data_IF_967516016864
#
_entry.id   IF_967516016864
#
_cell.length_a   1.000
_cell.length_b   1.000
_cell.length_c   1.000
_cell.angle_alpha   90.00
_cell.angle_beta   90.00
_cell.angle_gamma   90.00
#
_symmetry.space_group_name_H-M   'P 1'
#
loop_
_entity.id
_entity.type
_entity.pdbx_description
1 polymer ?
#
# COMPACT_ATOMS: atom_id res chain seq x y z
N UNK A 1 -15.31 -9.78 -8.95
CA UNK A 1 -13.86 -10.11 -9.09
C UNK A 1 -13.68 -9.24 -7.59
N UNK A 2 -12.71 -9.67 -7.06
CA UNK A 2 -12.04 -9.60 -5.13
C UNK A 2 -11.07 -9.17 -5.21
N UNK A 3 -10.36 -8.37 -4.75
CA UNK A 3 -9.34 -7.78 -4.31
C UNK A 3 -9.25 -8.22 -2.54
N UNK A 4 -7.98 -8.93 -3.13
CA UNK A 4 -7.22 -9.22 -1.31
C UNK A 4 -6.28 -8.35 -0.58
N UNK A 5 -6.54 -8.08 0.47
CA UNK A 5 -5.70 -6.60 0.78
C UNK A 5 -4.77 -7.50 1.74
N UNK A 6 -3.25 -7.39 2.02
CA UNK A 6 -2.74 -8.00 3.52
C UNK A 6 -1.95 -6.62 3.75
N UNK A 7 -1.79 -6.65 5.27
CA UNK A 7 -0.92 -5.56 5.56
C UNK A 7 -1.10 -5.28 6.66
N UNK A 8 -0.93 -4.32 7.48
CA UNK A 8 -1.11 -3.70 8.89
C UNK A 8 -2.21 -2.81 8.85
N UNK A 9 -2.92 -3.26 10.04
CA UNK A 9 -3.72 -2.16 10.57
C UNK A 9 -2.91 -1.75 11.92
N UNK A 10 -2.85 -0.31 12.42
CA UNK A 10 -1.79 0.12 13.43
C UNK A 10 -2.49 1.36 13.94
N UNK A 11 -2.29 2.20 15.01
CA UNK A 11 -2.23 3.06 15.43
C UNK A 11 -1.31 3.75 15.23
N UNK A 12 -1.19 5.00 15.07
CA UNK A 12 -0.20 5.80 14.16
C UNK A 12 0.19 6.96 15.03
N UNK A 13 1.46 7.95 15.60
CA UNK A 13 1.59 8.78 16.03
C UNK A 13 2.61 9.61 14.76
N UNK A 14 2.08 10.87 14.84
CA UNK A 14 2.61 11.58 13.61
C UNK A 14 2.84 12.97 13.86
N UNK A 15 4.25 13.53 13.74
CA UNK A 15 4.27 14.51 13.50
C UNK A 15 5.04 15.17 12.44
N UNK A 16 4.71 16.66 11.84
CA UNK A 16 5.48 17.26 10.56
C UNK A 16 5.23 18.46 11.35
N UNK A 17 5.99 19.62 10.45
CA UNK A 17 6.23 20.78 10.83
C UNK A 17 4.74 21.35 10.84
N UNK A 18 3.73 20.78 10.35
CA UNK A 18 2.53 21.23 10.47
C UNK A 18 1.52 21.21 11.55
N UNK A 19 1.95 19.91 12.13
CA UNK A 19 1.34 19.63 13.39
C UNK A 19 1.52 18.44 13.93
N UNK A 20 0.91 17.79 14.79
CA UNK A 20 0.60 16.77 15.71
C UNK A 20 -0.23 15.90 16.17
N UNK A 21 -0.44 14.34 15.21
CA UNK A 21 -1.49 13.85 15.54
C UNK A 21 -1.47 12.30 16.66
N UNK A 22 -1.92 11.88 17.58
CA UNK A 22 -1.33 11.03 18.71
C UNK A 22 -2.70 9.61 18.32
N UNK A 23 -2.03 8.64 18.27
CA UNK A 23 -3.08 7.66 17.79
C UNK A 23 -3.99 7.35 16.90
N UNK A 24 -3.57 7.69 15.78
CA UNK A 24 -4.35 8.25 14.60
C UNK A 24 -4.58 6.51 13.92
N UNK A 25 -5.91 6.45 13.32
CA UNK A 25 -5.90 4.89 12.58
C UNK A 25 -4.76 5.16 11.54
N UNK A 26 -3.83 3.73 11.32
CA UNK A 26 -2.74 3.61 10.49
C UNK A 26 -2.79 2.30 9.64
N UNK A 27 -1.63 2.29 8.95
CA UNK A 27 -1.00 1.02 8.85
C UNK A 27 -1.46 0.68 7.11
N UNK A 28 -0.35 0.33 6.10
CA UNK A 28 -0.53 -0.28 4.89
C UNK A 28 -2.24 -0.97 5.30
N UNK A 29 -2.45 -1.74 5.21
CA UNK A 29 -3.46 -2.05 4.86
C UNK A 29 -4.91 -1.58 4.70
N UNK A 30 -5.06 -0.36 6.06
CA UNK A 30 -5.84 0.44 6.07
C UNK A 30 -5.89 1.51 4.96
N UNK A 31 -5.05 2.41 4.92
CA UNK A 31 -4.52 3.05 3.82
C UNK A 31 -5.15 2.71 2.14
N UNK A 32 -4.63 1.13 1.97
CA UNK A 32 -4.83 0.55 0.75
C UNK A 32 -6.43 -0.06 0.33
N UNK A 33 -7.10 -0.69 2.06
CA UNK A 33 -8.48 -0.78 1.49
C UNK A 33 -9.14 0.25 1.50
N UNK A 34 -8.98 1.44 2.18
CA UNK A 34 -9.91 2.71 2.24
C UNK A 34 -9.88 3.61 0.83
N UNK A 35 -8.95 3.22 0.37
CA UNK A 35 -8.66 4.05 -1.37
C UNK A 35 -8.83 3.39 -2.14
N UNK A 36 -9.00 1.89 -2.08
CA UNK A 36 -9.24 0.43 -3.22
C UNK A 36 -10.95 0.43 -2.84
N UNK A 37 -11.32 1.11 -1.59
CA UNK A 37 -12.96 0.64 -1.72
C UNK A 37 -13.63 1.57 -2.87
N UNK A 38 -12.92 3.26 -3.07
CA UNK A 38 -13.93 3.90 -3.72
C UNK A 38 -13.69 3.52 -5.49
N UNK A 39 -13.43 1.49 -5.57
CA UNK A 39 -12.94 1.36 -7.01
C UNK A 39 -14.11 -0.26 -6.84
N UNK A 40 -14.20 -0.47 -5.68
CA UNK A 40 -14.17 -2.14 -5.70
C UNK A 40 -14.31 -2.52 -4.43
N UNK A 41 -15.27 -3.72 -4.15
CA UNK A 41 -14.90 -3.84 -2.10
C UNK A 41 -14.01 -4.91 -1.81
N UNK A 42 -12.71 -4.25 -1.11
CA UNK A 42 -11.16 -5.27 -0.52
C UNK A 42 -12.12 -5.80 0.73
N UNK A 43 -11.36 -7.03 0.75
CA UNK A 43 -10.93 -8.21 1.89
C UNK A 43 -9.97 -7.76 2.34
N UNK A 44 -9.50 -7.90 3.76
CA UNK A 44 -8.75 -6.98 4.71
C UNK A 44 -8.27 -8.80 5.58
N UNK A 45 -7.13 -8.67 5.10
CA UNK A 45 -6.29 -9.87 6.23
C UNK A 45 -5.00 -9.46 6.69
N UNK A 46 -5.45 -8.72 7.90
CA UNK A 46 -5.21 -8.10 9.10
C UNK A 46 -5.02 -8.57 10.59
N UNK A 47 -4.34 -8.39 11.79
CA UNK A 47 -4.54 -8.02 12.97
C UNK A 47 -4.48 -6.98 13.79
N UNK A 48 -5.05 -7.23 14.38
CA UNK A 48 -5.70 -6.25 15.23
C UNK A 48 -5.55 -6.32 17.02
N UNK A 49 -5.25 -5.57 18.34
CA UNK A 49 -5.18 -6.15 19.27
C UNK A 49 -6.65 -5.67 20.04
N UNK A 50 -6.09 -5.93 21.54
CA UNK A 50 -8.26 -6.21 22.39
C UNK A 50 -8.08 -4.29 22.35
N UNK A 51 -7.32 -3.69 22.33
CA UNK A 51 -7.24 -1.88 22.13
C UNK A 51 -7.91 -1.46 20.77
N UNK A 52 -8.08 -2.43 19.86
CA UNK A 52 -8.51 -1.62 18.79
C UNK A 52 -10.47 -1.61 18.98
N UNK A 53 -10.30 -0.07 18.47
CA UNK A 53 -11.88 0.21 18.71
C UNK A 53 -12.59 -0.12 17.78
N UNK A 54 -13.89 -0.57 18.47
CA UNK A 54 -14.88 -1.05 17.23
C UNK A 54 -15.63 0.30 16.23
N UNK A 55 -15.57 1.34 16.79
CA UNK A 55 -15.71 1.99 15.61
C UNK A 55 -14.69 2.58 14.49
N UNK A 56 -13.51 1.73 14.68
CA UNK A 56 -12.62 1.97 13.31
C UNK A 56 -13.15 0.72 12.58
N UNK A 57 -12.96 -0.66 13.19
CA UNK A 57 -13.98 -1.81 12.48
C UNK A 57 -15.60 -1.34 11.68
N UNK A 58 -16.19 -0.74 12.28
CA UNK A 58 -17.48 0.18 11.58
C UNK A 58 -17.40 1.32 10.22
N UNK A 59 -16.18 1.94 10.87
CA UNK A 59 -15.73 3.23 9.52
C UNK A 59 -15.64 1.82 8.31
N UNK A 60 -14.65 0.55 8.45
CA UNK A 60 -14.42 -0.28 7.51
C UNK A 60 -15.16 -0.97 6.72
N UNK A 61 -16.38 -1.45 7.55
CA UNK A 61 -17.59 -1.64 7.10
C UNK A 61 -18.47 -0.31 6.23
N UNK A 62 -18.42 0.59 6.83
CA UNK A 62 -19.20 1.76 6.27
C UNK A 62 -18.21 2.07 4.73
N UNK A 63 -17.22 1.47 4.15
CA UNK A 63 -16.34 1.72 3.33
C UNK A 63 -16.71 0.28 2.35
N UNK A 64 -17.48 -0.28 2.88
CA UNK A 64 -17.85 -2.03 2.34
C UNK A 64 -16.47 -2.73 2.25
N UNK A 65 -15.18 -2.46 3.18
CA UNK A 65 -14.62 -3.71 3.47
C UNK A 65 -14.73 -4.83 3.82
N UNK A 66 -14.79 -5.88 3.67
CA UNK A 66 -14.84 -7.62 4.21
C UNK A 66 -13.91 -7.42 5.28
N UNK A 67 -14.61 -7.99 6.44
CA UNK A 67 -13.43 -7.60 7.66
C UNK A 67 -13.53 -9.31 8.17
N UNK A 68 -13.83 -9.92 7.46
CA UNK A 68 -13.72 -11.53 7.93
C UNK A 68 -12.45 -12.40 8.43
N UNK A 69 -11.34 -11.45 7.69
CA UNK A 69 -10.20 -11.57 7.99
C UNK A 69 -9.01 -10.54 8.53
N UNK A 70 -10.32 -9.74 9.33
CA UNK A 70 -9.81 -9.12 10.49
C UNK A 70 -9.51 -10.11 11.26
N UNK A 71 -8.33 -10.36 12.00
CA UNK A 71 -7.92 -11.29 13.05
C UNK A 71 -7.57 -10.24 14.46
N UNK A 72 -8.99 -10.03 15.75
CA UNK A 72 -8.58 -9.98 16.62
C UNK A 72 -7.89 -10.30 18.18
N UNK A 73 -6.44 -9.91 18.66
CA UNK A 73 -6.05 -10.86 19.70
C UNK A 73 -6.70 -10.24 20.82
N UNK A 74 -6.82 -11.33 22.09
CA UNK A 74 -7.08 -11.07 22.94
C UNK A 74 -6.43 -10.46 24.12
N UNK A 75 -4.95 -9.89 24.17
CA UNK A 75 -4.38 -9.66 25.10
C UNK A 75 -3.15 -9.04 24.75
N UNK A 76 -2.99 -9.08 23.54
CA UNK A 76 -1.57 -7.38 22.77
C UNK A 76 -2.50 -6.70 22.74
N UNK A 77 -2.51 -5.71 22.65
CA UNK A 77 -2.55 -4.56 21.42
C UNK A 77 -1.74 -4.47 20.38
N UNK A 78 -2.71 -3.65 19.56
CA UNK A 78 -2.83 -3.22 18.23
C UNK A 78 -1.07 -2.60 17.75
N UNK A 79 -0.70 -2.87 16.69
CA UNK A 79 0.58 -2.27 16.31
C UNK A 79 0.60 -0.84 16.59
N UNK A 80 2.06 -0.72 16.45
CA UNK A 80 1.87 1.28 17.52
C UNK A 80 2.71 1.66 16.25
N UNK A 81 2.40 2.83 15.72
CA UNK A 81 3.87 3.16 14.84
C UNK A 81 4.38 4.94 15.53
N UNK A 82 5.54 5.41 15.66
CA UNK A 82 5.48 6.93 15.42
C UNK A 82 6.45 7.37 15.15
N UNK A 83 6.25 8.47 13.85
CA UNK A 83 7.55 8.89 13.33
C UNK A 83 7.06 10.61 13.34
N UNK A 84 8.18 11.30 13.21
CA UNK A 84 8.21 12.66 13.05
C UNK A 84 8.77 13.10 11.68
N UNK A 85 8.27 13.67 10.51
CA UNK A 85 9.02 14.14 9.59
C UNK A 85 9.73 15.51 10.03
N UNK A 86 10.67 15.31 9.07
CA UNK A 86 11.29 16.81 9.21
C UNK A 86 10.95 17.97 7.89
N UNK A 87 11.39 18.88 7.79
CA UNK A 87 11.14 20.18 6.87
C UNK A 87 11.30 19.36 5.34
N UNK A 88 11.99 19.12 5.24
CA UNK A 88 11.94 17.95 3.81
C UNK A 88 10.56 16.76 4.36
N UNK A 89 9.66 16.84 3.89
CA UNK A 89 8.78 16.08 3.95
C UNK A 89 8.80 14.68 3.78
N UNK A 90 10.11 14.50 2.85
CA UNK A 90 10.40 13.27 2.24
C UNK A 90 11.37 12.12 2.96
N UNK A 91 11.76 13.08 4.46
CA UNK A 91 12.68 12.73 5.26
C UNK A 91 12.05 12.19 6.27
N UNK A 92 11.93 11.08 7.40
CA UNK A 92 11.38 10.84 8.53
C UNK A 92 12.07 9.97 8.82
N UNK A 93 11.69 10.44 10.60
CA UNK A 93 12.26 9.71 11.72
C UNK A 93 11.31 8.69 12.39
N UNK A 94 12.12 7.45 12.63
CA UNK A 94 11.30 6.68 13.09
C UNK A 94 11.88 6.82 14.75
N UNK A 95 10.03 6.69 15.52
CA UNK A 95 10.65 7.47 16.93
C UNK A 95 10.32 6.28 17.68
N UNK A 96 9.31 5.57 17.24
CA UNK A 96 8.92 4.48 18.23
C UNK A 96 8.32 3.50 17.49
N UNK A 97 8.39 2.16 17.78
CA UNK A 97 7.58 0.80 16.85
C UNK A 97 7.13 0.06 17.77
N UNK A 98 6.01 -0.37 18.37
CA UNK A 98 5.84 -1.07 19.19
C UNK A 98 4.78 -2.73 18.19
N UNK A 99 5.94 -3.78 17.66
CA UNK A 99 5.14 -4.62 16.90
C UNK A 99 3.82 -5.04 17.15
N UNK A 100 3.80 -5.44 19.39
CA UNK A 100 3.11 -6.13 19.64
C UNK A 100 1.99 -6.82 19.14
N UNK A 101 0.95 -7.04 18.33
CA UNK A 101 0.07 -8.58 17.67
C UNK A 101 0.78 -8.80 16.36
N UNK A 102 1.93 -7.75 15.86
CA UNK A 102 2.58 -8.06 14.68
C UNK A 102 3.59 -8.94 14.66
N UNK A 103 4.49 -9.50 15.91
CA UNK A 103 5.00 -10.49 16.51
C UNK A 103 4.87 -11.60 16.29
N UNK A 104 3.08 -11.59 16.18
CA UNK A 104 2.60 -13.52 16.40
C UNK A 104 1.78 -13.15 14.85
N UNK A 105 1.60 -12.33 14.27
CA UNK A 105 0.57 -12.43 13.34
C UNK A 105 0.97 -13.29 12.40
N UNK A 106 0.17 -14.32 12.52
CA UNK A 106 0.00 -15.41 11.37
C UNK A 106 -0.84 -15.63 10.50
N UNK A 107 -1.42 -15.13 9.12
CA UNK A 107 -2.31 -14.97 8.67
C UNK A 107 -2.98 -16.34 7.92
N UNK A 108 -4.31 -16.06 8.35
CA UNK A 108 -5.23 -16.56 7.90
C UNK A 108 -6.14 -16.30 6.54
N UNK A 109 -6.29 -16.49 5.41
CA UNK A 109 -7.29 -16.09 4.42
C UNK A 109 -8.42 -16.65 4.58
N UNK A 110 -9.70 -16.25 4.70
CA UNK A 110 -10.59 -17.09 4.69
C UNK A 110 -10.83 -17.81 3.35
N UNK A 111 -11.38 -18.46 3.27
CA UNK A 111 -11.73 -19.87 2.38
C UNK A 111 -12.09 -19.40 1.04
N UNK A 112 -13.01 -17.84 1.25
CA UNK A 112 -14.08 -17.52 0.12
C UNK A 112 -13.10 -16.42 -0.46
N UNK A 113 -12.21 -16.05 0.43
CA UNK A 113 -11.04 -15.24 -0.52
C UNK A 113 -9.59 -15.98 -0.90
N UNK A 114 -9.50 -17.06 -0.23
CA UNK A 114 -8.47 -17.75 -1.21
C UNK A 114 -8.02 -17.68 -2.67
N UNK A 115 -9.49 -17.34 -3.50
CA UNK A 115 -9.63 -17.75 -4.49
C UNK A 115 -9.50 -16.20 -5.48
N UNK A 116 -9.39 -15.37 -4.73
CA UNK A 116 -9.42 -13.67 -5.44
C UNK A 116 -8.41 -13.64 -6.31
N UNK A 117 -8.85 -12.69 -7.37
CA UNK A 117 -8.32 -12.38 -8.44
C UNK A 117 -7.28 -11.16 -8.67
N UNK A 118 -7.23 -10.46 -7.68
CA UNK A 118 -6.27 -9.41 -7.56
C UNK A 118 -6.03 -9.72 -5.89
N UNK A 119 -4.20 -9.57 -5.42
CA UNK A 119 -4.01 -9.67 -4.57
C UNK A 119 -3.26 -8.67 -4.25
N UNK A 120 -3.62 -7.55 -3.51
CA UNK A 120 -2.28 -6.54 -2.77
C UNK A 120 -1.80 -7.18 -1.58
N UNK A 121 -0.21 -7.36 -1.27
CA UNK A 121 0.61 -7.54 -0.11
C UNK A 121 1.49 -6.39 0.04
N UNK A 122 0.49 -5.66 1.10
CA UNK A 122 1.12 -3.92 2.03
C UNK A 122 2.18 -4.60 2.78
N UNK A 123 3.26 -3.19 2.89
CA UNK A 123 4.00 -3.53 3.76
C UNK A 123 3.69 -3.84 5.17
N UNK A 124 4.46 -5.34 5.14
CA UNK A 124 4.49 -6.07 6.09
C UNK A 124 6.03 -7.35 6.27
N UNK A 125 6.50 -7.89 7.47
CA UNK A 125 7.35 -8.58 7.44
C UNK A 125 7.15 -9.37 5.98
N UNK A 126 8.30 -10.23 5.02
CA UNK A 126 7.97 -10.81 4.23
C UNK A 126 7.85 -12.66 4.27
N UNK A 127 7.96 -13.03 5.31
CA UNK A 127 7.56 -14.35 5.50
C UNK A 127 6.64 -14.30 6.15
N UNK A 128 5.48 -13.24 6.71
CA UNK A 128 3.94 -13.01 6.58
C UNK A 128 3.77 -13.00 5.23
N UNK A 129 4.29 -12.27 4.10
CA UNK A 129 3.67 -12.12 2.38
C UNK A 129 3.89 -13.23 2.29
N UNK A 130 5.21 -14.81 2.30
CA UNK A 130 5.13 -15.70 1.77
C UNK A 130 3.94 -16.66 2.22
N UNK A 131 3.61 -16.57 3.49
CA UNK A 131 2.76 -17.71 4.23
C UNK A 131 1.12 -17.31 3.20
N UNK A 132 0.64 -16.18 2.93
CA UNK A 132 -0.10 -15.24 2.49
C UNK A 132 -0.21 -16.24 1.31
N UNK A 133 0.87 -15.94 0.74
CA UNK A 133 1.00 -16.68 -1.13
C UNK A 133 0.88 -17.77 -1.12
N UNK A 134 1.29 -18.60 0.06
CA UNK A 134 0.88 -20.33 -0.19
C UNK A 134 -0.20 -20.68 -0.04
N UNK A 135 -1.39 -19.50 0.41
CA UNK A 135 -2.75 -20.10 0.59
C UNK A 135 -3.69 -19.69 -0.35
N UNK A 136 -3.18 -19.18 -1.40
CA UNK A 136 -3.61 -18.66 -2.53
C UNK A 136 -4.19 -20.30 -3.02
N UNK A 137 -5.70 -19.93 -3.81
CA UNK A 137 -5.84 -21.11 -4.68
C UNK A 137 -5.55 -20.50 -6.31
N UNK A 138 -6.00 -19.37 -6.50
CA UNK A 138 -5.72 -19.19 -8.31
C UNK A 138 -4.44 -18.28 -8.36
N UNK A 139 -4.06 -19.46 -8.92
CA UNK A 139 -2.99 -19.53 -10.20
C UNK A 139 -3.18 -18.70 -11.26
N UNK A 140 -3.92 -17.95 -11.49
CA UNK A 140 -4.07 -16.42 -12.64
C UNK A 140 -4.24 -15.47 -11.80
N UNK A 141 -4.39 -14.93 -10.37
CA UNK A 141 -3.99 -13.63 -9.44
C UNK A 141 -3.15 -12.83 -10.02
N UNK A 142 -3.50 -12.02 -10.33
CA UNK A 142 -2.98 -10.70 -10.55
C UNK A 142 -2.02 -10.37 -8.86
N UNK A 143 -1.10 -10.27 -8.71
CA UNK A 143 -0.42 -10.20 -7.31
C UNK A 143 0.37 -8.73 -7.66
N UNK A 144 0.24 -8.04 -6.81
CA UNK A 144 0.88 -6.63 -6.38
C UNK A 144 1.62 -7.13 -4.89
N UNK A 145 2.95 -6.58 -5.01
CA UNK A 145 3.64 -6.08 -3.24
C UNK A 145 4.07 -4.57 -3.30
N UNK A 146 4.22 -4.01 -1.85
CA UNK A 146 5.06 -2.98 -1.61
C UNK A 146 5.66 -3.67 -0.70
N UNK A 147 6.75 -2.71 -0.64
CA UNK A 147 7.81 -3.22 0.70
C UNK A 147 8.44 -2.06 1.25
N UNK A 148 9.44 -2.11 1.95
CA UNK A 148 10.18 -0.93 2.87
C UNK A 148 11.64 -1.24 3.26
N UNK A 149 13.10 -0.03 3.23
CA UNK A 149 13.82 -0.47 3.49
C UNK A 149 14.46 -1.37 4.61
N UNK A 150 13.65 -1.36 5.11
CA UNK A 150 13.48 -2.52 6.48
C UNK A 150 13.60 -3.82 6.21
N UNK A 151 13.00 -3.98 5.28
CA UNK A 151 12.75 -5.10 5.07
C UNK A 151 14.11 -5.87 3.96
N UNK A 152 14.59 -4.69 3.03
CA UNK A 152 15.78 -5.16 2.66
C UNK A 152 17.14 -5.45 2.95
N UNK A 153 16.99 -4.56 4.25
CA UNK A 153 18.37 -4.97 5.30
C UNK A 153 18.05 -5.88 5.82
N UNK A 154 17.20 -6.23 6.81
CA UNK A 154 16.40 -7.58 7.83
C UNK A 154 16.18 -8.35 7.15
N UNK A 155 15.76 -8.52 6.11
CA UNK A 155 14.99 -9.80 5.78
C UNK A 155 15.17 -10.40 4.55
N UNK A 156 16.32 -10.32 3.67
CA UNK A 156 16.45 -10.00 2.29
C UNK A 156 16.22 -11.10 1.63
N UNK A 157 16.49 -12.20 1.89
CA UNK A 157 16.48 -13.75 1.70
C UNK A 157 15.13 -14.02 0.93
N UNK A 158 14.15 -14.00 2.23
CA UNK A 158 12.48 -13.78 1.93
C UNK A 158 11.59 -12.47 1.59
N UNK A 159 12.49 -11.66 1.24
CA UNK A 159 11.66 -10.57 0.41
C UNK A 159 12.47 -11.02 -1.18
N UNK A 160 13.26 -11.37 -1.53
CA UNK A 160 13.66 -12.31 -2.66
C UNK A 160 12.91 -13.29 -2.93
N UNK A 161 12.33 -14.16 -2.04
CA UNK A 161 11.47 -15.15 -2.66
C UNK A 161 9.98 -14.30 -2.53
N UNK A 162 9.73 -13.71 -2.58
CA UNK A 162 8.10 -12.97 -2.62
C UNK A 162 8.24 -12.38 -3.87
N UNK A 163 9.55 -11.24 -3.95
CA UNK A 163 9.81 -10.70 -5.18
C UNK A 163 9.48 -11.59 -6.60
N UNK A 164 10.11 -12.94 -6.39
CA UNK A 164 10.01 -13.91 -7.80
C UNK A 164 8.53 -14.25 -7.70
N UNK A 165 7.50 -14.32 -6.87
CA UNK A 165 6.06 -14.93 -6.93
C UNK A 165 5.27 -13.90 -6.87
N UNK A 166 5.43 -12.59 -7.60
CA UNK A 166 4.40 -11.54 -7.64
C UNK A 166 4.86 -10.98 -8.79
N UNK A 167 3.69 -10.70 -9.44
CA UNK A 167 3.69 -9.53 -11.15
C UNK A 167 3.88 -8.39 -10.74
N UNK A 168 3.53 -7.95 -9.83
CA UNK A 168 3.93 -6.18 -9.91
C UNK A 168 4.46 -5.99 -8.63
N UNK A 169 5.52 -5.30 -8.58
CA UNK A 169 6.44 -4.74 -7.87
C UNK A 169 6.68 -3.35 -7.49
N UNK A 170 5.57 -2.45 -6.30
CA UNK A 170 5.77 -1.56 -5.96
C UNK A 170 7.06 -0.60 -5.13
N UNK A 171 7.41 0.19 -5.23
CA UNK A 171 8.77 0.05 -4.67
C UNK A 171 9.07 1.86 -4.73
N UNK A 172 9.94 2.31 -3.79
CA UNK A 172 10.62 3.62 -4.19
C UNK A 172 12.11 3.74 -4.54
N UNK A 173 12.01 5.00 -4.74
CA UNK A 173 13.27 5.45 -5.83
C UNK A 173 14.54 4.80 -4.99
N UNK A 174 14.62 4.85 -3.77
CA UNK A 174 16.04 4.90 -2.76
C UNK A 174 15.91 3.29 -2.65
N UNK A 175 14.58 2.55 -2.61
CA UNK A 175 14.22 0.96 -1.89
C UNK A 175 15.04 0.40 -3.32
N UNK A 176 14.78 0.64 -4.30
CA UNK A 176 14.82 0.11 -5.62
C UNK A 176 16.75 0.01 -5.73
N UNK A 177 16.91 0.95 -5.83
CA UNK A 177 19.06 1.34 -5.47
C UNK A 177 19.30 0.32 -4.71
N UNK A 178 19.11 0.61 -3.46
CA UNK A 178 19.36 -0.38 -2.42
C UNK A 178 19.09 -1.70 -2.50
N UNK A 179 17.70 -2.09 -3.07
CA UNK A 179 17.64 -3.72 -3.49
C UNK A 179 18.56 -4.62 -4.80
N UNK A 180 18.97 -3.58 -5.35
CA UNK A 180 20.10 -3.92 -6.25
C UNK A 180 21.20 -3.12 -6.48
N UNK A 181 21.78 -2.61 -5.37
CA UNK A 181 23.23 -1.82 -4.81
C UNK A 181 23.52 -1.04 -6.41
N UNK A 182 22.77 -0.35 -6.74
CA UNK A 182 22.78 0.62 -8.13
C UNK A 182 22.28 1.82 -7.54
N UNK A 183 22.87 3.07 -8.40
CA UNK A 183 22.64 4.52 -8.20
C UNK A 183 21.75 5.01 -9.38
N UNK A 184 21.70 3.54 -10.74
CA UNK A 184 20.82 4.03 -11.22
C UNK A 184 19.41 3.41 -11.44
N UNK A 185 18.25 3.95 -11.38
CA UNK A 185 16.95 3.66 -11.28
C UNK A 185 17.12 2.38 -12.40
N UNK A 186 17.52 2.91 -13.90
CA UNK A 186 16.86 2.52 -14.66
C UNK A 186 18.07 0.73 -14.84
N UNK A 187 19.00 1.19 -14.41
CA UNK A 187 19.83 -0.62 -14.00
C UNK A 187 19.29 -1.53 -13.14
N UNK A 188 18.50 -0.81 -11.55
CA UNK A 188 18.21 -1.59 -10.98
C UNK A 188 16.82 -2.31 -11.48
N UNK A 189 15.86 -1.63 -12.17
CA UNK A 189 14.87 -2.15 -12.59
C UNK A 189 15.07 -3.36 -13.67
N UNK A 190 16.17 -3.22 -14.51
CA UNK A 190 16.42 -4.40 -15.52
C UNK A 190 16.66 -5.13 -14.68
N UNK A 191 17.94 -5.29 -13.61
CA UNK A 191 18.29 -6.14 -12.60
C UNK A 191 17.35 -6.98 -11.99
N UNK A 192 15.90 -5.86 -11.29
CA UNK A 192 14.87 -6.57 -10.61
C UNK A 192 13.61 -7.60 -11.46
N UNK A 193 13.78 -6.96 -12.51
CA UNK A 193 13.20 -8.07 -14.05
C UNK A 193 13.53 -9.45 -13.86
N UNK A 194 14.66 -9.55 -13.87
CA UNK A 194 15.42 -10.93 -13.90
C UNK A 194 15.10 -11.80 -12.03
N UNK A 195 14.21 -11.05 -11.65
CA UNK A 195 14.07 -11.73 -10.41
C UNK A 195 12.39 -12.36 -10.20
N UNK A 196 11.81 -12.02 -11.61
CA UNK A 196 10.29 -12.25 -11.93
C UNK A 196 9.31 -11.39 -12.27
N UNK A 197 8.75 -10.22 -11.50
CA UNK A 197 8.02 -9.22 -11.59
C UNK A 197 7.77 -9.06 -12.96
N UNK A 198 6.78 -8.97 -13.98
CA UNK A 198 6.38 -8.52 -14.89
C UNK A 198 6.20 -6.72 -14.81
N UNK A 199 6.23 -6.25 -14.17
CA UNK A 199 5.76 -4.90 -14.30
C UNK A 199 6.64 -4.37 -12.61
N UNK A 200 7.02 -3.42 -12.57
CA UNK A 200 7.54 -2.22 -11.68
C UNK A 200 7.46 -1.04 -11.64
N UNK A 201 7.15 -0.47 -10.31
CA UNK A 201 6.35 1.11 -10.75
C UNK A 201 7.50 1.56 -9.48
N UNK A 202 7.75 2.68 -9.42
CA UNK A 202 8.89 3.16 -8.81
C UNK A 202 8.24 4.32 -8.52
N UNK A 203 8.25 4.46 -7.20
CA UNK A 203 7.74 6.01 -6.67
C UNK A 203 8.56 6.82 -6.11
N UNK A 204 8.55 8.29 -6.97
CA UNK A 204 9.50 9.18 -6.67
C UNK A 204 8.85 10.25 -6.09
N UNK A 205 7.96 10.17 -5.11
CA UNK A 205 7.49 11.09 -4.00
C UNK A 205 6.46 12.21 -5.06
N UNK A 206 7.10 13.47 -4.72
CA UNK A 206 6.55 14.66 -4.93
C UNK A 206 6.75 14.66 -6.62
N UNK A 207 7.58 13.77 -6.97
CA UNK A 207 7.85 14.03 -8.75
C UNK A 207 6.55 12.91 -9.46
N UNK A 208 6.15 12.17 -8.56
CA UNK A 208 5.20 11.09 -9.62
C UNK A 208 5.54 9.56 -9.32
N UNK A 209 5.89 9.44 -10.38
CA UNK A 209 5.99 7.72 -10.38
C UNK A 209 6.18 6.56 -11.58
N UNK A 210 7.08 6.22 -12.06
CA UNK A 210 7.56 5.54 -13.32
C UNK A 210 6.94 3.98 -13.36
N UNK A 211 6.24 3.40 -13.91
CA UNK A 211 5.47 2.53 -14.78
C UNK A 211 6.73 1.94 -15.55
N UNK A 212 7.04 0.02 -15.50
CA UNK A 212 8.27 -0.11 -16.18
C UNK A 212 7.49 -1.77 -16.69
N UNK A 213 7.69 -1.68 -17.78
CA UNK A 213 7.28 -3.24 -18.55
C UNK A 213 8.84 -3.67 -18.57
N UNK A 214 9.28 -5.07 -19.20
CA UNK A 214 10.03 -5.30 -19.97
C UNK A 214 10.42 -4.57 -21.35
N UNK A 215 9.25 -4.15 -21.84
CA UNK A 215 9.40 -3.61 -23.48
C UNK A 215 9.18 -1.91 -23.32
N UNK A 216 8.36 -1.52 -22.07
CA UNK A 216 7.79 -0.13 -22.92
C UNK A 216 8.00 0.17 -20.50
N UNK A 217 7.81 1.78 -20.49
CA UNK A 217 7.95 3.22 -19.56
C UNK A 217 6.87 3.97 -19.43
N UNK A 218 6.43 3.97 -18.81
CA UNK A 218 5.59 5.43 -18.45
C UNK A 218 5.84 6.58 -17.49
N UNK A 219 5.89 7.47 -17.68
CA UNK A 219 5.89 8.33 -16.87
C UNK A 219 4.89 9.36 -16.11
N UNK A 220 4.36 9.08 -14.76
CA UNK A 220 3.26 9.73 -14.58
C UNK A 220 3.76 10.77 -13.53
N UNK A 221 3.63 11.99 -13.86
CA UNK A 221 4.02 13.63 -13.18
C UNK A 221 3.05 12.90 -11.58
N UNK A 222 3.21 13.52 -10.34
CA UNK A 222 2.55 13.54 -8.99
C UNK A 222 1.55 14.97 -9.53
N UNK A 223 0.28 14.97 -8.55
CA UNK A 223 -1.08 15.55 -8.45
C UNK A 223 -0.33 16.62 -7.92
N UNK A 224 -0.49 17.70 -8.58
CA UNK A 224 0.02 19.18 -7.83
C UNK A 224 -1.14 19.47 -6.79
N UNK A 225 -0.09 19.85 -5.39
CA UNK A 225 -1.07 20.46 -3.99
C UNK A 225 -0.39 21.26 -3.45
N UNK A 226 -1.52 22.15 -3.21
CA UNK A 226 -1.25 23.58 -2.29
C UNK A 226 -0.15 22.95 -1.31
N UNK A 227 -0.06 22.05 0.03
CA UNK A 227 0.64 21.78 1.03
C UNK A 227 0.28 20.16 1.17
N UNK A 228 1.30 19.87 1.66
CA UNK A 228 1.44 18.29 2.20
C UNK A 228 1.57 18.75 3.99
N UNK A 229 0.39 17.97 4.24
CA UNK A 229 0.15 17.50 5.84
C UNK A 229 1.03 16.83 6.26
N UNK A 230 1.09 15.72 5.31
CA UNK A 230 1.22 13.99 6.46
C UNK A 230 1.20 13.44 5.12
N UNK A 231 2.87 12.84 4.75
CA UNK A 231 3.34 11.83 3.90
C UNK A 231 3.12 10.76 4.46
N UNK A 232 2.42 9.96 5.45
CA UNK A 232 2.14 8.74 5.75
C UNK A 232 1.79 8.12 5.26
N UNK A 233 1.56 6.69 4.39
CA UNK A 233 0.19 6.34 3.97
C UNK A 233 0.21 7.22 2.41
N UNK A 234 0.99 7.76 1.97
CA UNK A 234 0.72 8.36 0.46
C UNK A 234 1.00 6.97 -0.62
N UNK A 235 2.36 5.90 -0.18
CA UNK A 235 2.39 4.89 -0.98
C UNK A 235 1.05 3.52 -0.87
N UNK A 236 0.57 3.28 0.38
CA UNK A 236 -0.39 3.08 0.23
C UNK A 236 -1.72 3.29 -0.45
N UNK A 237 -2.11 4.36 0.24
CA UNK A 237 -2.77 4.76 -0.78
C UNK A 237 -2.96 5.21 -2.23
N UNK A 238 -1.54 5.20 -2.85
CA UNK A 238 -1.43 4.45 -3.99
C UNK A 238 -1.84 3.46 -4.43
N UNK A 239 -1.32 2.33 -3.69
CA UNK A 239 -1.46 0.90 -4.06
C UNK A 239 -3.03 0.93 -4.10
N UNK A 240 -4.03 1.61 -3.07
CA UNK A 240 -5.29 1.07 -3.34
C UNK A 240 -6.24 1.96 -4.07
N UNK A 241 -6.20 2.72 -5.02
CA UNK A 241 -6.15 3.25 -6.06
C UNK A 241 -5.97 2.70 -7.07
N UNK A 242 -4.46 2.09 -7.33
CA UNK A 242 -4.06 1.78 -8.07
C UNK A 242 -4.73 -0.20 -8.65
N UNK A 243 -4.69 -0.67 -7.79
CA UNK A 243 -5.22 -2.12 -7.21
C UNK A 243 -7.08 -2.12 -7.33
N UNK A 244 -7.98 -1.21 -6.67
CA UNK A 244 -8.97 -1.16 -6.83
C UNK A 244 -8.98 -0.74 -8.12
N UNK A 245 -8.52 -0.12 -9.09
CA UNK A 245 -8.97 0.27 -10.41
C UNK A 245 -8.70 -1.06 -11.49
N UNK A 246 -7.88 -1.55 -11.04
CA UNK A 246 -7.39 -2.68 -11.67
C UNK A 246 -8.44 -3.98 -11.22
N UNK A 247 -9.02 -3.82 -10.57
CA UNK A 247 -9.97 -4.88 -10.11
C UNK A 247 -11.33 -4.37 -10.40
N UNK A 248 -11.33 -3.29 -10.75
CA UNK A 248 -12.75 -2.79 -11.28
C UNK A 248 -13.13 -3.11 -12.70
N UNK A 249 -12.16 -3.07 -13.07
CA UNK A 249 -11.78 -3.11 -14.32
C UNK A 249 -11.69 -4.32 -15.83
N UNK A 250 -11.20 -5.32 -14.57
CA UNK A 250 -10.51 -6.82 -15.09
C UNK A 250 -9.51 -6.70 -15.77
N UNK A 251 -8.96 -5.70 -16.30
CA UNK A 251 -7.91 -5.70 -17.92
C UNK A 251 -6.72 -4.99 -17.24
N UNK A 252 -5.75 -6.34 -17.37
CA UNK A 252 -4.19 -5.88 -17.28
C UNK A 252 -3.51 -5.58 -17.68
N UNK A 253 -3.58 -4.69 -19.09
CA UNK A 253 -3.47 -4.58 -20.34
C UNK A 253 -2.22 -3.17 -19.74
N UNK A 254 -1.14 -3.05 -20.22
CA UNK A 254 0.32 -1.73 -20.47
C UNK A 254 -0.98 -0.26 -20.27
N UNK A 255 -1.96 -0.17 -21.07
CA UNK A 255 -2.57 0.99 -21.18
C UNK A 255 -3.88 0.96 -20.24
N UNK A 256 -4.27 0.15 -19.88
CA UNK A 256 -4.80 0.39 -18.58
C UNK A 256 -4.02 0.44 -17.27
N UNK A 257 -2.81 -0.70 -17.03
CA UNK A 257 -1.91 -0.17 -15.54
C UNK A 257 -1.77 1.45 -16.17
N UNK A 258 -1.67 2.17 -16.86
CA UNK A 258 -1.07 3.99 -17.35
C UNK A 258 -2.53 4.51 -16.66
N UNK A 259 -3.53 4.23 -16.63
CA UNK A 259 -4.68 4.72 -15.93
C UNK A 259 -4.66 4.44 -14.54
N UNK A 260 -4.16 2.49 -14.32
CA UNK A 260 -4.69 2.71 -12.70
C UNK A 260 -3.16 3.37 -12.04
N UNK A 261 -2.39 3.66 -12.56
CA UNK A 261 -1.12 4.24 -12.28
C UNK A 261 -1.77 5.85 -11.60
N UNK A 262 -2.72 6.15 -12.52
CA UNK A 262 -3.44 7.67 -12.83
C UNK A 262 -4.16 7.73 -11.61
N UNK A 263 -5.11 6.96 -11.46
CA UNK A 263 -5.85 6.45 -9.58
C UNK A 263 -5.09 6.52 -8.66
N UNK A 264 -4.07 5.75 -8.64
CA UNK A 264 -3.05 5.52 -7.48
C UNK A 264 -2.36 7.34 -6.91
N UNK A 265 -2.00 7.69 -7.93
CA UNK A 265 -1.77 9.22 -7.89
C UNK A 265 -2.79 10.15 -7.14
N UNK A 266 -3.80 10.27 -7.93
CA UNK A 266 -4.85 10.45 -7.45
C UNK A 266 -5.88 10.12 -6.03
N UNK A 267 -5.17 9.20 -5.72
CA UNK A 267 -5.74 9.09 -4.05
C UNK A 267 -4.46 8.98 -2.88
N UNK A 268 -3.17 8.96 -3.66
CA UNK A 268 -2.17 9.43 -2.86
C UNK A 268 -2.33 10.72 -2.60
N UNK A 269 -2.75 11.78 -3.60
CA UNK A 269 -2.49 13.47 -3.63
C UNK A 269 -3.73 13.53 -2.44
N UNK A 270 -4.67 12.76 -2.13
CA UNK A 270 -5.66 13.06 -0.92
C UNK A 270 -5.18 12.66 0.47
N UNK A 271 -4.63 11.82 0.24
CA UNK A 271 -3.83 11.39 1.54
C UNK A 271 -3.35 11.74 2.42
N UNK A 272 -2.09 12.80 1.66
CA UNK A 272 -0.99 13.50 1.76
C UNK A 272 -1.34 15.12 2.17
N UNK A 273 -3.02 15.44 1.98
CA UNK A 273 -3.03 16.72 2.29
C UNK A 273 -3.61 17.00 3.87
N UNK A 274 -4.16 15.71 4.65
CA UNK A 274 -4.74 15.95 6.11
C UNK A 274 -3.53 14.86 6.91
N UNK A 275 -3.89 14.39 8.31
CA UNK A 275 -3.45 13.94 9.18
C UNK A 275 -3.85 12.08 9.07
N UNK A 276 -3.02 11.43 9.00
CA UNK A 276 -3.37 10.09 8.49
C UNK A 276 -4.62 9.65 7.55
N UNK A 277 -5.67 8.51 8.04
CA UNK A 277 -6.85 8.28 6.96
C UNK A 277 -7.61 9.43 6.91
N UNK A 278 -7.99 11.01 7.68
CA UNK A 278 -9.05 11.61 7.42
C UNK A 278 -9.21 11.73 6.46
N UNK A 279 -8.50 12.72 5.53
CA UNK A 279 -9.10 13.14 4.75
C UNK A 279 -9.55 12.02 3.31
N UNK A 280 -8.94 11.19 3.14
CA UNK A 280 -9.28 10.12 2.02
C UNK A 280 -10.73 9.22 2.80
N UNK A 281 -10.88 9.16 3.64
CA UNK A 281 -12.19 8.09 4.44
C UNK A 281 -13.81 9.35 4.18
N UNK A 282 -13.18 10.29 4.04
CA UNK A 282 -14.42 11.49 3.67
C UNK A 282 -14.28 11.72 2.10
N UNK A 283 -13.68 11.39 1.04
CA UNK A 283 -13.95 11.47 0.28
C UNK A 283 -14.97 11.48 -0.74
N UNK A 284 -15.80 12.30 -1.48
CA UNK A 284 -17.03 11.62 -2.30
C UNK A 284 -16.74 11.75 -3.60
N UNK A 285 -17.66 10.88 -4.39
CA UNK A 285 -17.04 10.50 -5.81
C UNK A 285 -17.18 11.47 -6.73
N UNK A 286 -17.81 12.71 -6.41
CA UNK A 286 -17.26 14.08 -7.23
C UNK A 286 -15.98 14.71 -7.01
N UNK A 287 -15.28 14.51 -5.77
CA UNK A 287 -14.37 15.56 -5.93
C UNK A 287 -12.86 14.41 -6.66
N UNK A 288 -13.06 13.36 -6.26
CA UNK A 288 -11.78 12.44 -7.29
C UNK A 288 -11.80 11.94 -8.35
N UNK A 289 -13.09 12.59 -8.65
CA UNK A 289 -13.26 12.58 -10.00
C UNK A 289 -12.96 13.55 -10.79
N UNK A 290 -13.32 14.76 -10.49
CA UNK A 290 -12.75 16.34 -10.29
C UNK A 290 -11.80 16.44 -10.81
N UNK A 291 -10.98 15.50 -9.31
CA UNK A 291 -9.32 16.06 -9.03
C UNK A 291 -8.74 15.17 -10.43
N UNK A 292 -9.20 13.36 -10.86
CA UNK A 292 -8.37 12.72 -12.21
C UNK A 292 -8.78 13.68 -13.02
N UNK A 293 -10.30 14.17 -13.89
CA UNK A 293 -10.31 14.82 -15.13
C UNK A 293 -9.41 16.16 -15.27
N UNK A 294 -9.03 16.80 -14.18
CA UNK A 294 -8.19 17.72 -14.18
C UNK A 294 -6.55 18.00 -14.64
N UNK A 295 -6.26 16.55 -14.13
CA UNK A 295 -5.12 15.74 -14.03
C UNK A 295 -4.61 14.89 -15.41
N UNK A 296 -5.37 14.40 -15.73
CA UNK A 296 -5.25 13.22 -16.57
C UNK A 296 -6.09 13.29 -17.98
N UNK A 297 -7.16 13.99 -18.19
CA UNK A 297 -7.78 14.54 -19.27
C UNK A 297 -7.59 15.60 -19.73
#
# INVERSE_FOLDING_TARGET
MSLLVVGTVAFDTIETPLGKEEKILGGAATYTCITSSYFTNPNIVSIVGYDFPIEHEQKFENHNIDLDGLERHETKKTFFWSGKYRDNMNIRDTIDTQLNVLEIFNPIIPDKHKKSNYVMLGNVIPSVQLKVLDQLENESALIAMDTMNLWIENAYDDLIKVIKKVDILMINDQEIQQLQNSTNIEEAVEKTFLLGPSFIIVKLGSEGSILFSKTEKYVCPAVKIKQVVDPTGAGDSFAGGFMGYLCSTQNNSFENLKKAIHWGTVMASFCVQDFGTINIMNLNKEKYLDRYSKNFI
#
